data_IF_072730787042
#
_entry.id   IF_072730787042
#
_cell.length_a   1.000
_cell.length_b   1.000
_cell.length_c   1.000
_cell.angle_alpha   90.00
_cell.angle_beta   90.00
_cell.angle_gamma   90.00
#
_symmetry.space_group_name_H-M   'P 1'
#
loop_
_entity.id
_entity.type
_entity.pdbx_description
1 polymer ?
#
# COMPACT_ATOMS: atom_id res chain seq x y z
N UNK A 1 -3.72 56.55 69.41
CA UNK A 1 -3.26 54.99 68.74
C UNK A 1 -4.01 55.22 67.77
N UNK A 2 -2.87 54.76 66.63
CA UNK A 2 -3.40 54.99 64.98
C UNK A 2 -3.38 53.54 64.79
N UNK A 3 -4.53 53.20 64.30
CA UNK A 3 -4.75 51.56 63.46
C UNK A 3 -4.07 51.91 61.89
N UNK A 4 -3.52 50.91 61.87
CA UNK A 4 -2.71 50.71 60.49
C UNK A 4 -3.49 49.79 59.80
N UNK A 5 -4.27 50.74 58.50
CA UNK A 5 -5.08 49.58 57.90
C UNK A 5 -4.28 48.33 57.25
N UNK A 6 -5.39 47.28 56.80
CA UNK A 6 -4.32 46.09 56.28
C UNK A 6 -4.01 45.96 55.15
N UNK A 7 -2.97 46.01 54.18
CA UNK A 7 -2.81 46.00 53.15
C UNK A 7 -3.77 45.47 52.08
N UNK A 8 -4.01 45.37 51.21
CA UNK A 8 -5.72 44.69 50.53
C UNK A 8 -4.60 44.17 49.56
N UNK A 9 -4.73 43.11 49.37
CA UNK A 9 -4.21 41.96 48.21
C UNK A 9 -5.04 41.64 47.47
N UNK A 10 -4.59 43.32 46.58
CA UNK A 10 -6.13 42.73 45.20
C UNK A 10 -5.14 42.77 43.54
N UNK A 11 -3.99 42.22 43.99
CA UNK A 11 -3.71 42.26 42.45
C UNK A 11 -3.61 40.61 42.51
N UNK A 12 -2.94 39.95 43.53
CA UNK A 12 -2.31 38.68 43.63
C UNK A 12 -3.49 37.82 43.19
N UNK A 13 -4.76 38.31 43.79
CA UNK A 13 -6.07 37.36 43.42
C UNK A 13 -6.06 37.26 41.61
N UNK A 14 -6.19 38.26 41.37
CA UNK A 14 -6.26 38.47 39.39
C UNK A 14 -5.29 37.04 38.88
N UNK A 15 -3.81 37.57 38.85
CA UNK A 15 -3.05 36.89 38.79
C UNK A 15 -3.03 35.03 39.09
N UNK A 16 -3.51 34.79 40.39
CA UNK A 16 -4.00 33.44 40.64
C UNK A 16 -5.06 33.05 39.41
N UNK A 17 -6.48 33.66 39.06
CA UNK A 17 -7.76 33.68 38.10
C UNK A 17 -6.77 33.29 37.01
N UNK A 18 -5.93 33.92 36.47
CA UNK A 18 -5.50 34.02 35.20
C UNK A 18 -4.18 32.96 34.78
N UNK A 19 -3.73 32.20 36.09
CA UNK A 19 -2.83 31.15 36.00
C UNK A 19 -3.82 29.95 35.90
N UNK A 20 -4.87 29.74 37.04
CA UNK A 20 -5.96 29.28 36.60
C UNK A 20 -6.88 28.82 34.98
N UNK A 21 -7.12 30.28 34.69
CA UNK A 21 -7.65 29.89 33.30
C UNK A 21 -6.86 29.70 32.32
N UNK A 22 -5.09 29.75 32.38
CA UNK A 22 -4.26 29.38 31.27
C UNK A 22 -4.21 28.01 31.51
N UNK A 23 -4.41 27.04 32.78
CA UNK A 23 -3.80 25.85 33.03
C UNK A 23 -5.48 25.19 33.10
N UNK A 24 -6.05 25.40 32.62
CA UNK A 24 -7.35 24.75 32.05
C UNK A 24 -7.76 25.11 30.96
N UNK A 25 -7.15 26.07 30.34
CA UNK A 25 -6.93 25.91 28.78
C UNK A 25 -6.10 25.04 28.14
N UNK A 26 -5.06 24.94 29.03
CA UNK A 26 -4.11 24.20 27.90
C UNK A 26 -4.49 22.94 28.19
N UNK A 27 -5.20 22.29 29.30
CA UNK A 27 -5.76 20.92 29.75
C UNK A 27 -6.95 21.04 28.94
N UNK A 28 -7.97 21.87 28.37
CA UNK A 28 -9.21 21.79 27.53
C UNK A 28 -8.06 21.61 25.74
N UNK A 29 -7.44 22.27 25.36
CA UNK A 29 -6.75 22.00 24.26
C UNK A 29 -6.08 20.74 24.05
N UNK A 30 -5.46 19.83 25.17
CA UNK A 30 -4.57 18.65 25.15
C UNK A 30 -5.84 17.22 25.28
N UNK A 31 -6.75 17.89 25.77
CA UNK A 31 -8.27 16.76 25.63
C UNK A 31 -9.13 17.10 24.66
N UNK A 32 -8.96 18.34 24.10
CA UNK A 32 -9.17 18.09 22.50
C UNK A 32 -9.04 17.65 21.26
N UNK A 33 -7.36 17.49 21.80
CA UNK A 33 -6.45 16.58 21.06
C UNK A 33 -6.35 15.51 20.73
N UNK A 34 -6.65 14.34 21.84
CA UNK A 34 -6.82 13.47 22.22
C UNK A 34 -8.32 12.54 21.62
N UNK A 35 -9.05 13.67 21.87
CA UNK A 35 -10.23 13.52 21.13
C UNK A 35 -10.79 13.26 19.75
N UNK A 36 -9.94 14.02 19.21
CA UNK A 36 -10.04 13.84 17.36
C UNK A 36 -9.23 12.87 16.81
N UNK A 37 -7.64 12.29 17.79
CA UNK A 37 -7.75 11.24 17.27
C UNK A 37 -8.60 9.75 17.68
N UNK A 38 -9.23 9.83 18.72
CA UNK A 38 -9.80 8.62 19.36
C UNK A 38 -11.12 8.54 18.20
N UNK A 39 -11.88 9.80 17.81
CA UNK A 39 -12.94 10.20 16.77
C UNK A 39 -12.32 9.92 15.23
N UNK A 40 -11.15 9.91 14.97
CA UNK A 40 -11.00 9.58 13.56
C UNK A 40 -10.68 8.02 13.52
N UNK A 41 -9.78 7.38 14.53
CA UNK A 41 -9.87 5.42 14.83
C UNK A 41 -11.06 5.03 14.69
N UNK A 42 -12.13 5.59 15.60
CA UNK A 42 -13.91 4.87 15.73
C UNK A 42 -14.20 5.14 14.67
N UNK A 43 -14.35 6.21 13.52
CA UNK A 43 -14.55 5.90 12.08
C UNK A 43 -14.13 5.02 11.42
N UNK A 44 -12.53 4.79 11.73
CA UNK A 44 -11.80 4.56 10.18
C UNK A 44 -12.35 2.59 10.75
N UNK A 45 -12.06 1.85 12.11
CA UNK A 45 -12.59 1.08 12.38
C UNK A 45 -14.40 0.71 11.55
N UNK A 46 -14.82 1.46 11.91
CA UNK A 46 -16.87 1.47 11.10
C UNK A 46 -16.59 1.28 9.86
N UNK A 47 -15.24 1.70 9.01
CA UNK A 47 -15.71 1.56 7.74
C UNK A 47 -14.24 0.39 6.87
N UNK A 48 -13.55 -0.25 7.91
CA UNK A 48 -12.57 -0.93 7.31
C UNK A 48 -13.00 -2.08 7.32
N UNK A 49 -14.54 -2.82 7.29
CA UNK A 49 -14.83 -3.58 6.93
C UNK A 49 -15.81 -3.36 5.44
N UNK A 50 -16.37 -2.40 5.75
CA UNK A 50 -16.48 -1.79 4.22
C UNK A 50 -15.44 -1.60 3.29
N UNK A 51 -14.55 -1.20 3.28
CA UNK A 51 -13.40 -1.16 2.58
C UNK A 51 -12.82 -2.40 2.52
N UNK A 52 -12.97 -3.50 2.96
CA UNK A 52 -12.75 -4.79 3.00
C UNK A 52 -12.97 -5.46 2.35
N UNK A 53 -14.53 -5.42 2.03
CA UNK A 53 -15.34 -6.23 1.05
C UNK A 53 -15.92 -5.42 -0.22
N UNK A 54 -15.36 -3.62 0.22
CA UNK A 54 -15.43 -3.10 -1.48
C UNK A 54 -13.65 -4.07 -2.55
N UNK A 55 -12.82 -3.98 -1.55
CA UNK A 55 -11.80 -4.83 -2.04
C UNK A 55 -12.00 -6.10 -2.89
N UNK A 56 -12.54 -6.92 -1.89
CA UNK A 56 -13.38 -8.21 -2.39
C UNK A 56 -13.91 -8.25 -3.78
N UNK A 57 -15.17 -7.07 -3.85
CA UNK A 57 -15.82 -7.01 -4.86
C UNK A 57 -15.19 -6.98 -6.14
N UNK A 58 -13.96 -6.09 -6.23
CA UNK A 58 -13.34 -5.91 -7.19
C UNK A 58 -12.34 -7.24 -7.24
N UNK A 59 -12.19 -7.68 -6.78
CA UNK A 59 -11.38 -9.46 -7.21
C UNK A 59 -12.58 -9.64 -8.07
N UNK A 60 -13.75 -9.98 -7.20
CA UNK A 60 -14.86 -10.47 -8.24
C UNK A 60 -15.13 -10.30 -9.85
N UNK A 61 -15.74 -8.96 -9.36
CA UNK A 61 -15.70 -8.01 -10.60
C UNK A 61 -14.29 -8.26 -11.80
N UNK A 62 -13.25 -8.66 -11.20
CA UNK A 62 -11.68 -9.14 -12.35
C UNK A 62 -12.27 -10.43 -12.87
N UNK A 63 -12.31 -11.58 -11.74
CA UNK A 63 -12.38 -12.93 -11.94
C UNK A 63 -13.52 -12.68 -12.80
N UNK A 64 -15.21 -12.15 -12.85
CA UNK A 64 -15.95 -11.85 -13.80
C UNK A 64 -15.57 -11.78 -15.31
N UNK A 65 -15.12 -10.67 -15.21
CA UNK A 65 -14.57 -10.17 -16.47
C UNK A 65 -13.40 -11.08 -17.12
N UNK A 66 -12.50 -11.59 -16.35
CA UNK A 66 -11.52 -12.39 -17.36
C UNK A 66 -12.57 -13.69 -18.05
N UNK A 67 -13.81 -13.95 -17.13
CA UNK A 67 -14.26 -15.67 -17.48
C UNK A 67 -15.42 -15.14 -18.42
N UNK A 68 -15.84 -13.71 -18.62
CA UNK A 68 -16.84 -13.79 -19.74
C UNK A 68 -15.82 -13.15 -20.67
N UNK A 69 -14.13 -12.84 -20.52
CA UNK A 69 -13.54 -12.30 -21.73
C UNK A 69 -13.16 -14.11 -22.57
N UNK A 70 -13.05 -14.67 -22.04
CA UNK A 70 -12.99 -15.95 -22.77
C UNK A 70 -13.99 -16.60 -23.04
N UNK A 71 -15.37 -16.09 -23.27
CA UNK A 71 -16.65 -16.32 -23.62
C UNK A 71 -16.71 -15.43 -24.95
N UNK A 72 -16.04 -14.34 -25.31
CA UNK A 72 -16.40 -13.47 -26.48
C UNK A 72 -15.55 -14.33 -27.55
N UNK A 73 -16.51 -14.17 -28.90
CA UNK A 73 -16.19 -14.68 -30.10
C UNK A 73 -15.08 -14.19 -30.91
N UNK A 74 -13.92 -15.04 -31.12
CA UNK A 74 -12.70 -14.11 -31.47
C UNK A 74 -11.44 -13.56 -30.76
N UNK A 75 -11.80 -13.83 -29.25
CA UNK A 75 -10.97 -13.04 -28.28
C UNK A 75 -10.75 -14.38 -27.65
N UNK A 76 -11.41 -15.69 -27.85
CA UNK A 76 -11.40 -16.13 -26.28
C UNK A 76 -9.63 -17.43 -26.66
N UNK A 77 -9.19 -17.30 -27.38
CA UNK A 77 -8.14 -18.13 -28.25
C UNK A 77 -6.33 -17.07 -27.59
N UNK A 78 -6.37 -15.89 -26.94
CA UNK A 78 -5.46 -15.19 -26.33
C UNK A 78 -5.69 -14.51 -25.55
N UNK A 79 -4.88 -13.60 -24.89
CA UNK A 79 -4.91 -12.93 -24.25
C UNK A 79 -3.91 -11.43 -24.65
N UNK A 80 -4.33 -10.40 -24.39
CA UNK A 80 -3.83 -9.12 -25.21
C UNK A 80 -4.19 -7.89 -24.35
N UNK A 81 -3.58 -7.03 -24.93
CA UNK A 81 -3.66 -5.32 -24.28
C UNK A 81 -4.90 -4.33 -25.05
N UNK A 82 -5.44 -4.86 -25.83
CA UNK A 82 -7.01 -4.48 -26.97
C UNK A 82 -8.21 -4.71 -26.03
N UNK A 83 -8.16 -6.23 -25.30
CA UNK A 83 -8.70 -6.56 -24.67
C UNK A 83 -9.89 -6.06 -23.48
N UNK A 84 -10.96 -5.90 -23.29
CA UNK A 84 -11.50 -5.06 -22.07
C UNK A 84 -10.66 -5.20 -20.48
N UNK A 85 -10.35 -6.48 -20.20
CA UNK A 85 -9.94 -6.41 -19.19
C UNK A 85 -8.55 -5.81 -18.45
N UNK A 86 -7.83 -5.64 -19.93
CA UNK A 86 -6.36 -4.70 -20.04
C UNK A 86 -6.32 -3.07 -20.46
N UNK A 87 -8.19 -2.29 -20.14
CA UNK A 87 -8.04 -1.48 -20.38
C UNK A 87 -8.28 -1.03 -21.75
N UNK A 88 -8.01 -1.99 -22.74
CA UNK A 88 -8.43 -1.39 -24.40
C UNK A 88 -9.87 -1.21 -24.44
N UNK A 89 -10.53 -1.45 -25.62
CA UNK A 89 -11.50 -0.18 -25.99
C UNK A 89 -12.34 -1.91 -26.19
N UNK A 90 -11.94 -2.85 -26.11
CA UNK A 90 -13.28 -3.91 -26.34
C UNK A 90 -13.86 -3.96 -27.93
N UNK A 91 -14.87 -4.86 -27.99
CA UNK A 91 -15.46 -4.67 -28.95
C UNK A 91 -16.84 -4.17 -28.17
N UNK A 92 -17.87 -3.32 -29.28
CA UNK A 92 -18.47 -2.48 -29.05
C UNK A 92 -20.14 -3.59 -28.39
N UNK A 93 -19.79 -4.50 -29.15
CA UNK A 93 -21.35 -5.05 -28.77
C UNK A 93 -21.16 -6.62 -28.77
N UNK A 94 -20.29 -6.63 -27.28
CA UNK A 94 -19.93 -7.97 -26.78
C UNK A 94 -20.21 -7.85 -25.74
N UNK A 95 -20.16 -8.77 -25.21
CA UNK A 95 -20.50 -9.35 -23.46
C UNK A 95 -19.92 -8.48 -22.44
N UNK A 96 -18.67 -7.78 -22.46
CA UNK A 96 -18.36 -6.92 -21.27
C UNK A 96 -18.46 -5.33 -22.15
N UNK A 97 -19.15 -5.07 -23.27
CA UNK A 97 -19.48 -3.64 -23.56
C UNK A 97 -20.28 -2.79 -22.27
N UNK A 98 -20.76 -2.81 -21.16
CA UNK A 98 -21.91 -2.39 -20.56
C UNK A 98 -21.03 -2.36 -19.43
N UNK A 99 -19.54 -3.17 -18.98
CA UNK A 99 -18.86 -3.53 -17.65
C UNK A 99 -18.23 -2.18 -17.57
N UNK A 100 -17.43 -1.39 -16.82
CA UNK A 100 -16.53 -0.62 -16.47
C UNK A 100 -15.96 -0.85 -15.01
N UNK A 101 -14.49 -1.01 -15.29
CA UNK A 101 -13.43 -1.32 -14.12
C UNK A 101 -13.23 0.10 -13.10
N UNK A 102 -13.43 1.13 -14.26
CA UNK A 102 -13.36 2.35 -13.46
C UNK A 102 -14.63 2.82 -12.99
N UNK A 103 -14.51 3.33 -10.99
CA UNK A 103 -15.34 4.10 -9.98
C UNK A 103 -16.52 3.53 -9.82
N UNK A 104 -16.27 2.26 -9.85
CA UNK A 104 -17.83 1.22 -9.67
C UNK A 104 -18.42 1.77 -8.03
N UNK A 105 -19.21 2.25 -7.78
CA UNK A 105 -20.27 2.94 -7.17
C UNK A 105 -20.88 1.33 -6.05
N UNK A 106 -20.04 1.17 -4.80
CA UNK A 106 -21.53 -0.12 -4.36
C UNK A 106 -20.93 0.62 -2.56
N UNK A 107 -22.58 0.29 -1.90
CA UNK A 107 -22.94 1.16 -0.95
C UNK A 107 -22.46 2.27 -1.09
N UNK A 108 -21.61 3.14 0.06
CA UNK A 108 -20.83 4.31 0.58
C UNK A 108 -19.85 4.21 -0.23
N UNK A 109 -19.22 3.43 -0.70
CA UNK A 109 -17.59 3.55 -1.54
C UNK A 109 -17.62 3.80 -3.24
N UNK A 110 -16.65 3.84 -3.11
CA UNK A 110 -16.54 3.52 -4.93
C UNK A 110 -15.16 2.41 -4.87
N UNK A 111 -15.08 1.66 -5.97
CA UNK A 111 -13.96 1.17 -6.19
C UNK A 111 -13.37 0.77 -7.95
N UNK A 112 -12.22 1.03 -8.24
CA UNK A 112 -11.60 0.86 -9.53
C UNK A 112 -10.91 -0.70 -9.73
N UNK A 113 -11.05 -1.13 -10.66
CA UNK A 113 -10.19 -2.10 -10.90
C UNK A 113 -9.19 -2.11 -11.90
N UNK A 114 -7.76 -2.84 -12.13
CA UNK A 114 -6.91 -2.82 -12.52
C UNK A 114 -5.86 -4.33 -12.42
N UNK A 115 -6.43 -4.94 -13.70
CA UNK A 115 -5.43 -6.19 -14.05
C UNK A 115 -4.17 -5.62 -14.87
N UNK A 116 -3.36 -6.99 -15.24
CA UNK A 116 -2.34 -6.96 -15.01
C UNK A 116 -1.93 -8.01 -15.49
N UNK A 117 -1.15 -8.51 -17.07
CA UNK A 117 -0.79 -10.02 -16.93
C UNK A 117 0.60 -10.13 -16.61
N UNK A 118 0.93 -10.70 -15.32
CA UNK A 118 2.82 -10.56 -14.89
C UNK A 118 3.27 -11.83 -15.88
N UNK A 119 2.33 -12.16 -16.37
CA UNK A 119 3.52 -13.56 -17.61
C UNK A 119 4.64 -12.28 -19.00
N UNK A 120 3.78 -11.03 -18.95
CA UNK A 120 4.74 -9.94 -19.20
C UNK A 120 5.81 -9.53 -18.64
N UNK A 121 6.40 -9.95 -17.56
CA UNK A 121 7.56 -10.07 -16.78
C UNK A 121 8.56 -11.29 -16.51
N UNK A 122 9.90 -11.14 -16.87
CA UNK A 122 10.63 -12.45 -16.74
C UNK A 122 10.40 -13.09 -15.11
N UNK A 123 10.10 -13.80 -15.31
CA UNK A 123 9.83 -15.03 -13.85
C UNK A 123 10.92 -15.08 -13.30
N UNK A 124 11.10 -14.14 -11.88
CA UNK A 124 12.60 -14.60 -11.35
C UNK A 124 13.06 -16.12 -10.91
N UNK A 125 12.28 -16.63 -10.66
CA UNK A 125 12.01 -18.25 -9.91
C UNK A 125 12.60 -19.32 -11.03
N UNK A 126 11.88 -19.04 -12.27
CA UNK A 126 12.43 -20.13 -13.17
C UNK A 126 13.36 -19.43 -13.98
N UNK A 127 13.54 -18.27 -14.16
CA UNK A 127 14.63 -17.73 -15.66
C UNK A 127 15.81 -18.19 -15.06
N UNK A 128 16.40 -18.29 -15.94
CA UNK A 128 17.89 -18.73 -16.93
C UNK A 128 18.44 -18.08 -16.29
N UNK A 129 19.15 -18.27 -16.29
CA UNK A 129 20.88 -16.93 -15.70
C UNK A 129 21.50 -16.12 -16.94
N UNK A 130 21.05 -16.75 -17.98
CA UNK A 130 21.58 -16.08 -19.25
C UNK A 130 20.28 -15.13 -19.73
N UNK A 131 19.13 -15.18 -18.93
CA UNK A 131 18.12 -14.41 -19.28
C UNK A 131 18.48 -13.48 -18.34
N UNK A 132 18.39 -13.79 -17.43
CA UNK A 132 18.61 -12.55 -16.23
C UNK A 132 19.88 -11.51 -16.31
N UNK A 133 20.31 -12.23 -17.09
CA UNK A 133 21.89 -11.42 -17.28
C UNK A 133 21.91 -10.50 -18.46
N UNK A 134 21.31 -10.62 -19.58
CA UNK A 134 21.09 -9.79 -20.68
C UNK A 134 20.04 -9.07 -20.42
N UNK A 135 19.21 -10.02 -19.16
CA UNK A 135 17.72 -8.27 -18.58
C UNK A 135 18.87 -7.38 -17.61
N UNK A 136 20.08 -7.46 -17.23
CA UNK A 136 20.95 -6.67 -16.46
C UNK A 136 21.50 -5.69 -17.46
N UNK A 137 22.25 -6.44 -18.31
CA UNK A 137 22.86 -5.69 -18.79
C UNK A 137 22.06 -4.45 -20.23
N UNK A 138 20.58 -4.82 -20.71
CA UNK A 138 20.09 -4.00 -20.71
C UNK A 138 19.33 -2.89 -19.80
N UNK A 139 19.53 -2.83 -18.96
CA UNK A 139 19.21 -2.11 -17.74
C UNK A 139 20.32 -1.39 -17.27
N UNK A 140 21.70 -1.29 -17.57
CA UNK A 140 22.82 -0.63 -17.35
C UNK A 140 23.65 -1.16 -16.30
N UNK A 141 23.46 -2.33 -15.87
CA UNK A 141 24.38 -2.72 -14.86
C UNK A 141 25.20 -3.10 -14.67
N UNK A 142 26.38 -2.81 -14.12
CA UNK A 142 28.12 -2.99 -14.33
C UNK A 142 27.63 -4.41 -13.91
N UNK A 143 29.25 -5.53 -14.60
CA UNK A 143 29.25 -6.54 -14.41
C UNK A 143 29.64 -7.55 -13.36
N UNK A 144 30.53 -6.94 -12.53
CA UNK A 144 30.18 -7.28 -10.50
C UNK A 144 28.92 -7.07 -9.97
N UNK A 145 27.98 -6.10 -10.27
CA UNK A 145 27.06 -6.13 -9.68
C UNK A 145 25.78 -7.18 -10.05
N UNK A 146 26.10 -7.02 -11.86
CA UNK A 146 25.39 -7.92 -12.27
C UNK A 146 25.70 -9.49 -12.05
N UNK A 147 26.52 -9.99 -11.85
CA UNK A 147 27.53 -11.13 -11.38
C UNK A 147 26.83 -11.34 -9.75
N UNK A 148 26.54 -10.47 -9.05
CA UNK A 148 26.58 -10.66 -7.42
C UNK A 148 25.18 -10.90 -7.47
N UNK A 149 24.15 -9.76 -8.19
CA UNK A 149 22.99 -10.07 -8.13
C UNK A 149 22.64 -11.51 -8.60
N UNK A 150 22.72 -12.01 -9.69
CA UNK A 150 22.82 -13.25 -10.40
C UNK A 150 22.93 -14.19 -9.33
N UNK A 151 24.03 -14.56 -8.73
CA UNK A 151 24.91 -15.77 -7.47
C UNK A 151 23.56 -15.05 -6.87
N UNK A 152 23.56 -14.00 -6.32
CA UNK A 152 22.33 -14.12 -4.90
C UNK A 152 20.68 -14.27 -4.98
N UNK A 153 20.04 -14.21 -6.23
CA UNK A 153 19.23 -14.77 -7.13
C UNK A 153 19.41 -16.48 -6.90
N UNK A 154 20.02 -17.11 -7.42
CA UNK A 154 20.37 -18.42 -7.70
C UNK A 154 20.54 -19.19 -5.95
N UNK A 155 21.39 -18.91 -5.25
CA UNK A 155 21.19 -18.96 -3.60
C UNK A 155 20.21 -18.55 -2.85
N UNK A 156 19.28 -18.09 -3.12
CA UNK A 156 18.22 -17.85 -2.65
C UNK A 156 17.09 -18.51 -3.15
N UNK A 157 16.93 -19.35 -4.22
CA UNK A 157 16.09 -19.88 -5.16
C UNK A 157 16.61 -21.82 -4.77
N UNK A 158 17.81 -21.82 -4.47
CA UNK A 158 18.31 -23.41 -4.22
C UNK A 158 18.01 -23.57 -2.72
N UNK A 159 17.67 -24.93 -2.48
CA UNK A 159 17.80 -25.50 -1.28
C UNK A 159 19.08 -25.43 -0.08
N UNK A 160 19.99 -25.36 -1.04
CA UNK A 160 21.10 -25.30 -0.20
C UNK A 160 21.63 -24.65 0.95
N UNK A 161 22.87 -24.13 1.50
CA UNK A 161 23.49 -23.29 2.40
C UNK A 161 24.37 -22.77 1.77
N UNK A 162 25.27 -23.39 0.39
CA UNK A 162 26.73 -22.86 0.28
C UNK A 162 26.56 -22.04 -0.76
N UNK A 163 27.20 -20.76 -0.30
CA UNK A 163 26.77 -19.57 -1.17
C UNK A 163 27.39 -20.02 -2.46
N UNK A 164 26.94 -19.38 -3.37
CA UNK A 164 28.05 -19.03 -4.56
C UNK A 164 29.20 -18.34 -4.56
N UNK A 165 30.23 -17.65 -5.49
CA UNK A 165 31.38 -17.12 -5.39
C UNK A 165 30.92 -15.16 -4.92
N UNK A 166 29.97 -14.77 -5.49
CA UNK A 166 29.35 -13.44 -5.31
C UNK A 166 28.33 -13.56 -4.91
N UNK A 167 27.42 -15.07 -3.92
CA UNK A 167 26.46 -15.03 -3.83
C UNK A 167 25.89 -14.70 -2.02
N UNK A 168 25.04 -14.44 -1.65
CA UNK A 168 24.41 -14.62 -0.22
C UNK A 168 23.68 -15.42 0.23
N UNK A 169 24.24 -16.31 1.23
CA UNK A 169 23.19 -17.22 1.85
C UNK A 169 22.86 -16.57 3.13
N UNK A 170 21.91 -18.01 4.31
CA UNK A 170 21.41 -16.89 5.62
C UNK A 170 22.94 -16.30 6.42
N UNK A 171 24.00 -16.66 6.18
CA UNK A 171 24.82 -16.14 6.51
C UNK A 171 25.23 -14.70 6.58
N UNK A 172 24.63 -14.41 5.60
CA UNK A 172 25.02 -12.71 4.88
C UNK A 172 23.81 -12.20 5.65
N UNK A 173 22.77 -13.39 5.29
CA UNK A 173 21.56 -12.15 5.91
C UNK A 173 21.15 -11.73 7.40
N UNK A 174 21.58 -12.95 7.84
CA UNK A 174 21.52 -12.81 9.60
C UNK A 174 22.13 -11.82 9.98
N UNK A 175 22.96 -11.13 8.72
CA UNK A 175 24.06 -10.24 9.87
C UNK A 175 23.41 -8.85 9.52
N UNK A 176 22.44 -8.55 8.87
CA UNK A 176 21.65 -7.53 8.35
C UNK A 176 21.00 -6.61 9.54
N UNK A 177 20.93 -5.26 9.71
CA UNK A 177 20.67 -4.80 11.49
C UNK A 177 18.91 -5.00 11.40
N UNK A 178 18.56 -5.64 10.48
CA UNK A 178 17.03 -6.28 10.66
C UNK A 178 16.83 -7.99 10.16
N UNK A 179 17.83 -8.84 10.84
CA UNK A 179 17.56 -10.14 10.23
C UNK A 179 16.40 -10.79 10.04
#
# INVERSE_FOLDING_TARGET
MKIVPPARNRGIALIIVMMVIVVLGLMAAKFASLMQVETKLAKNVGSESDLEWLGRSGVELARYVLAQQLNIPGESGYDALNQKWAGGPGGTNDLLADISLDNNQLGRGRFTVKIIDLERKVNINFADRQVLQRAMELLGVDSFDASRILDSIEDWRDPNADPHVNGAESDYYLKLPEP
#
